data_IF_317025218615
#
_entry.id   IF_317025218615
#
_cell.length_a   1.000
_cell.length_b   1.000
_cell.length_c   1.000
_cell.angle_alpha   90.00
_cell.angle_beta   90.00
_cell.angle_gamma   90.00
#
_symmetry.space_group_name_H-M   'P 1'
#
loop_
_entity.id
_entity.type
_entity.pdbx_description
1 polymer ?
#
# COMPACT_ATOMS: atom_id res chain seq x y z
N UNK A 1 -22.88 -24.87 -12.81
CA UNK A 1 -23.28 -23.67 -12.31
C UNK A 1 -22.28 -22.52 -11.78
N UNK A 2 -21.07 -21.77 -12.13
CA UNK A 2 -20.63 -20.54 -11.53
C UNK A 2 -21.48 -20.14 -10.61
N UNK A 3 -20.12 -20.23 -9.27
CA UNK A 3 -20.92 -19.34 -7.89
C UNK A 3 -21.08 -18.06 -8.70
N UNK A 4 -21.96 -17.25 -8.03
CA UNK A 4 -22.52 -15.92 -8.25
C UNK A 4 -21.41 -15.04 -7.78
N UNK A 5 -21.25 -13.71 -7.88
CA UNK A 5 -19.75 -12.88 -8.00
C UNK A 5 -19.57 -12.72 -6.23
N UNK A 6 -20.82 -12.36 -5.70
CA UNK A 6 -20.46 -12.27 -4.27
C UNK A 6 -20.46 -13.74 -3.05
N UNK A 7 -20.85 -14.49 -4.50
CA UNK A 7 -20.28 -15.94 -3.04
C UNK A 7 -18.75 -16.31 -4.02
N UNK A 8 -18.19 -16.05 -4.97
CA UNK A 8 -16.93 -16.24 -5.52
C UNK A 8 -15.95 -15.06 -4.10
N UNK A 9 -16.59 -13.63 -4.42
CA UNK A 9 -15.82 -12.78 -3.39
C UNK A 9 -15.72 -13.27 -1.96
N UNK A 10 -16.90 -13.89 -1.25
CA UNK A 10 -17.05 -14.77 -0.03
C UNK A 10 -15.49 -15.67 0.00
N UNK A 11 -15.18 -16.41 -0.76
CA UNK A 11 -14.03 -17.09 -0.81
C UNK A 11 -13.28 -17.24 -1.05
N UNK A 12 -12.81 -15.83 -1.76
CA UNK A 12 -11.52 -15.11 -2.67
C UNK A 12 -10.84 -14.02 -1.30
N UNK A 13 -9.51 -14.28 -1.84
CA UNK A 13 -8.50 -13.72 -0.90
C UNK A 13 -8.25 -12.45 -1.82
N UNK A 14 -8.88 -11.27 -1.32
CA UNK A 14 -9.14 -10.05 -2.28
C UNK A 14 -7.93 -8.83 -1.39
N UNK A 15 -6.98 -8.37 -2.05
CA UNK A 15 -6.37 -8.00 -1.35
C UNK A 15 -5.53 -8.07 -0.37
N UNK A 16 -5.09 -9.48 -0.58
CA UNK A 16 -4.29 -9.93 0.62
C UNK A 16 -2.94 -9.82 0.38
N UNK A 17 -2.50 -9.07 1.94
CA UNK A 17 -1.04 -8.61 1.83
C UNK A 17 -0.60 -10.21 2.73
N UNK A 18 1.19 -10.60 2.28
CA UNK A 18 1.28 -11.48 2.73
C UNK A 18 3.33 -11.10 3.34
N UNK A 19 3.00 -11.61 4.78
CA UNK A 19 4.40 -11.02 5.27
C UNK A 19 5.73 -12.49 4.98
N UNK A 20 6.43 -13.03 4.50
CA UNK A 20 7.53 -13.74 4.50
C UNK A 20 8.83 -13.62 5.24
N UNK A 21 8.57 -14.52 6.48
CA UNK A 21 10.38 -14.29 7.40
C UNK A 21 10.88 -15.34 6.83
N UNK A 22 12.04 -14.78 6.66
CA UNK A 22 13.59 -16.08 6.38
C UNK A 22 14.27 -15.94 7.80
N UNK A 23 14.57 -17.29 8.02
CA UNK A 23 15.86 -17.61 9.13
C UNK A 23 16.90 -18.16 8.42
N UNK A 24 18.01 -17.84 8.81
CA UNK A 24 19.53 -17.68 8.09
C UNK A 24 19.39 -17.63 6.82
N UNK A 25 19.14 -16.53 6.24
CA UNK A 25 18.97 -16.26 4.76
C UNK A 25 18.38 -15.20 4.54
N UNK A 26 18.62 -14.62 3.41
CA UNK A 26 18.12 -13.47 2.70
C UNK A 26 17.27 -13.35 1.94
N UNK A 27 16.28 -12.42 1.50
CA UNK A 27 15.78 -12.50 0.58
C UNK A 27 16.34 -11.23 -0.55
N UNK A 28 15.95 -10.97 -1.83
CA UNK A 28 16.87 -10.22 -2.75
C UNK A 28 15.75 -9.09 -3.49
N UNK A 29 16.10 -7.84 -2.92
CA UNK A 29 15.50 -6.74 -4.01
C UNK A 29 15.14 -7.54 -5.35
N UNK A 30 13.71 -7.53 -5.79
CA UNK A 30 13.53 -7.70 -7.39
C UNK A 30 13.17 -5.93 -7.95
N UNK A 31 13.66 -5.25 -7.10
CA UNK A 31 13.84 -3.86 -7.67
C UNK A 31 14.68 -3.24 -8.27
N UNK A 32 15.82 -3.82 -7.51
CA UNK A 32 17.20 -3.57 -7.29
C UNK A 32 18.55 -5.06 -7.11
N UNK A 33 17.89 -5.72 -7.65
CA UNK A 33 18.91 -7.34 -7.35
C UNK A 33 20.66 -6.88 -7.87
N UNK A 34 21.25 -7.59 -6.74
CA UNK A 34 22.09 -7.85 -6.51
C UNK A 34 22.55 -8.15 -7.86
N UNK A 35 23.91 -8.04 -8.71
CA UNK A 35 24.73 -8.50 -10.08
C UNK A 35 24.13 -9.98 -10.11
N UNK A 36 25.16 -10.57 -9.49
CA UNK A 36 24.68 -11.66 -9.40
C UNK A 36 23.60 -12.64 -8.80
N UNK A 37 22.26 -11.83 -8.95
CA UNK A 37 20.95 -12.32 -8.47
C UNK A 37 19.97 -11.88 -10.07
N UNK A 38 20.88 -10.88 -10.41
CA UNK A 38 20.09 -10.39 -12.14
C UNK A 38 18.90 -11.22 -12.91
N UNK A 39 19.94 -12.50 -12.80
CA UNK A 39 18.94 -13.04 -14.00
C UNK A 39 18.02 -13.83 -13.19
N UNK A 40 18.37 -14.60 -11.96
CA UNK A 40 17.10 -15.06 -11.22
C UNK A 40 16.16 -13.77 -11.15
N UNK A 41 16.50 -12.89 -10.63
CA UNK A 41 15.39 -12.01 -10.83
C UNK A 41 14.32 -11.87 -11.54
N UNK A 42 15.00 -11.84 -12.92
CA UNK A 42 14.42 -11.80 -14.05
C UNK A 42 13.32 -12.83 -14.53
N UNK A 43 13.81 -13.41 -13.66
CA UNK A 43 12.81 -14.85 -14.06
C UNK A 43 11.62 -15.26 -13.28
N UNK A 44 11.51 -14.30 -12.37
CA UNK A 44 10.22 -14.11 -11.17
C UNK A 44 9.20 -13.99 -11.91
N UNK A 45 8.28 -14.62 -11.71
CA UNK A 45 6.72 -13.99 -11.99
C UNK A 45 6.20 -13.49 -11.48
N UNK A 46 6.14 -12.55 -10.94
CA UNK A 46 4.63 -11.98 -10.02
C UNK A 46 3.24 -11.42 -10.67
N UNK A 47 1.96 -12.38 -10.21
CA UNK A 47 0.88 -12.14 -10.89
C UNK A 47 0.27 -11.08 -10.10
N UNK A 48 -0.31 -10.69 -10.10
CA UNK A 48 -1.20 -9.50 -9.40
C UNK A 48 -0.74 -9.37 -7.60
N UNK A 49 0.52 -9.23 -7.76
CA UNK A 49 1.52 -9.00 -6.65
C UNK A 49 2.42 -8.37 -6.78
N UNK A 50 2.87 -7.77 -5.74
CA UNK A 50 4.44 -7.10 -5.97
C UNK A 50 5.78 -7.12 -4.63
N UNK A 51 6.29 -7.91 -4.82
CA UNK A 51 7.28 -8.35 -3.37
C UNK A 51 8.22 -7.19 -3.41
N UNK A 52 8.20 -6.42 -2.38
CA UNK A 52 9.30 -5.85 -2.27
C UNK A 52 9.99 -6.10 -0.45
N UNK A 53 11.10 -5.41 -0.07
CA UNK A 53 11.65 -5.74 1.19
C UNK A 53 11.14 -4.99 2.18
N UNK A 54 10.62 -5.28 3.78
CA UNK A 54 9.97 -4.84 4.45
C UNK A 54 10.89 -4.60 5.55
N UNK A 55 11.08 -3.99 6.72
CA UNK A 55 11.77 -3.93 8.02
C UNK A 55 12.54 -2.08 7.85
N UNK A 56 13.70 -2.56 8.72
CA UNK A 56 14.72 -0.91 8.69
C UNK A 56 15.32 -0.93 7.48
N UNK A 57 15.91 -0.10 7.17
CA UNK A 57 16.55 0.12 5.88
C UNK A 57 17.70 -0.94 5.99
N UNK A 58 18.02 -1.83 4.69
CA UNK A 58 18.96 -3.17 4.52
C UNK A 58 18.95 -4.23 5.24
N UNK A 59 17.56 -4.46 6.06
CA UNK A 59 16.96 -5.54 6.61
C UNK A 59 16.72 -6.38 5.48
N UNK A 60 17.08 -7.45 5.04
CA UNK A 60 16.79 -8.91 4.33
C UNK A 60 16.15 -9.78 4.64
N UNK A 61 15.76 -10.37 5.78
CA UNK A 61 15.07 -11.00 6.69
C UNK A 61 13.50 -10.99 6.57
N UNK A 62 13.15 -10.16 5.90
CA UNK A 62 10.93 -9.93 5.53
C UNK A 62 11.29 -9.05 4.35
N UNK A 63 9.83 -9.88 3.59
CA UNK A 63 9.70 -9.54 2.27
C UNK A 63 7.84 -9.19 2.33
N UNK A 64 7.40 -8.45 1.72
CA UNK A 64 5.62 -7.86 2.25
C UNK A 64 5.61 -8.35 0.63
N UNK A 65 4.55 -9.31 0.40
CA UNK A 65 3.83 -9.86 -1.05
C UNK A 65 2.56 -9.03 -0.79
N UNK A 66 2.66 -7.58 -1.66
CA UNK A 66 1.64 -6.43 -1.79
C UNK A 66 0.77 -6.76 -3.00
N UNK A 67 -0.52 -6.63 -2.82
CA UNK A 67 -1.53 -6.27 -4.46
C UNK A 67 -1.45 -5.31 -5.06
N UNK A 68 -0.74 -4.18 -4.34
CA UNK A 68 -0.08 -2.59 -4.65
C UNK A 68 1.19 -2.86 -5.13
N UNK A 69 1.64 -1.88 -6.18
CA UNK A 69 2.91 -1.51 -6.52
C UNK A 69 3.23 -0.45 -5.52
N UNK A 70 4.44 -1.02 -4.69
CA UNK A 70 5.55 -0.39 -3.78
C UNK A 70 6.97 -0.60 -4.04
N UNK A 71 8.00 0.63 -3.17
CA UNK A 71 9.11 0.11 -3.48
C UNK A 71 9.66 -0.50 -2.28
N UNK A 72 11.03 -1.08 -1.82
CA UNK A 72 11.58 -1.75 -1.32
C UNK A 72 11.57 -0.50 0.08
N UNK A 73 11.20 -1.10 1.44
CA UNK A 73 10.94 -0.39 2.58
C UNK A 73 9.79 0.42 2.42
N UNK A 74 9.16 0.07 2.44
CA UNK A 74 7.75 1.28 2.46
C UNK A 74 7.45 1.93 3.70
N UNK A 75 7.00 3.24 3.66
CA UNK A 75 7.14 3.96 4.87
C UNK A 75 5.73 4.47 4.92
N UNK A 76 5.35 4.42 6.28
CA UNK A 76 4.04 5.27 6.51
C UNK A 76 4.24 6.93 6.26
N UNK A 77 3.54 7.65 5.28
CA UNK A 77 3.27 8.67 4.92
C UNK A 77 3.40 9.93 6.50
N UNK A 78 4.24 10.18 7.49
CA UNK A 78 4.05 11.39 8.65
C UNK A 78 2.68 12.27 8.64
N UNK A 79 2.46 12.50 7.21
CA UNK A 79 1.10 13.14 7.35
C UNK A 79 -0.51 12.22 6.74
N UNK A 80 -0.21 11.13 7.04
CA UNK A 80 -1.68 10.11 7.46
C UNK A 80 -2.15 10.96 8.35
N UNK A 81 -3.46 10.40 8.00
CA UNK A 81 -4.39 11.18 9.66
C UNK A 81 -4.63 10.13 10.20
N UNK A 82 -4.11 8.56 10.00
CA UNK A 82 -4.27 7.53 10.69
C UNK A 82 -4.59 6.80 9.63
N UNK A 83 -4.89 5.23 10.49
CA UNK A 83 -5.08 3.78 9.59
C UNK A 83 -6.38 4.49 8.79
N UNK A 84 -6.48 4.23 7.90
CA UNK A 84 -7.56 3.85 6.20
C UNK A 84 -7.91 2.28 6.17
N UNK A 85 -7.23 1.64 6.83
CA UNK A 85 -8.09 0.35 6.81
C UNK A 85 -7.30 -0.24 5.48
N UNK A 86 -6.87 0.31 4.80
CA UNK A 86 -6.61 0.01 2.92
C UNK A 86 -5.08 1.00 2.58
N UNK A 87 -4.55 0.09 3.34
CA UNK A 87 -3.09 0.11 2.51
C UNK A 87 -2.69 1.86 2.61
N UNK A 88 -1.55 1.80 2.75
CA UNK A 88 -0.72 2.85 3.00
C UNK A 88 -0.61 4.56 2.02
N UNK A 89 -0.71 3.96 0.84
CA UNK A 89 -0.48 4.92 -0.65
C UNK A 89 -1.43 5.64 -1.49
N UNK A 90 -2.63 5.42 -0.66
CA UNK A 90 -3.89 5.96 -1.35
C UNK A 90 -4.87 7.11 -0.61
N UNK A 91 -4.40 7.21 0.77
CA UNK A 91 -5.08 8.23 1.58
C UNK A 91 -5.59 9.23 0.94
N UNK A 92 -5.18 9.94 -0.01
CA UNK A 92 -5.51 11.48 -0.95
C UNK A 92 -6.88 10.89 -1.53
N UNK A 93 -6.70 9.83 -2.51
CA UNK A 93 -7.90 9.29 -3.52
C UNK A 93 -8.85 8.78 -2.64
N UNK A 94 -8.52 7.83 -1.37
CA UNK A 94 -9.88 7.58 -0.75
C UNK A 94 -10.20 8.42 0.09
N UNK A 95 -9.87 9.33 0.52
CA UNK A 95 -10.34 10.63 1.23
C UNK A 95 -11.05 11.25 -0.06
N UNK A 96 -10.53 11.85 -0.85
CA UNK A 96 -11.09 12.71 -1.97
C UNK A 96 -12.41 11.93 -2.46
N UNK A 97 -12.27 10.47 -2.49
CA UNK A 97 -13.83 9.40 -2.99
C UNK A 97 -14.42 9.71 -2.05
N UNK A 98 -14.41 9.52 -0.84
CA UNK A 98 -15.02 9.47 0.92
C UNK A 98 -15.91 11.23 0.49
N UNK A 99 -14.90 12.43 0.28
CA UNK A 99 -15.71 13.53 0.44
C UNK A 99 -16.40 13.73 -0.76
N UNK A 100 -16.48 12.60 -1.72
CA UNK A 100 -17.53 12.73 -3.13
C UNK A 100 -18.66 12.28 -3.07
N UNK A 101 -18.41 11.13 -1.76
CA UNK A 101 -20.10 10.35 -1.70
C UNK A 101 -21.23 11.65 -1.73
N UNK A 102 -22.26 10.70 -1.99
CA UNK A 102 -23.10 11.56 -2.16
C UNK A 102 -23.65 11.36 -0.48
N UNK A 103 -25.46 12.04 -0.08
CA UNK A 103 -25.43 11.92 1.08
C UNK A 103 -25.92 10.69 1.37
N UNK A 104 -26.82 10.03 0.66
CA UNK A 104 -27.20 8.46 0.66
C UNK A 104 -26.22 7.59 0.73
N UNK A 105 -25.33 7.52 0.10
CA UNK A 105 -23.91 6.39 0.63
C UNK A 105 -23.09 7.04 1.91
N UNK A 106 -23.20 8.28 2.48
CA UNK A 106 -22.71 8.12 3.52
C UNK A 106 -23.46 8.31 4.80
N UNK A 107 -24.73 7.80 4.48
CA UNK A 107 -25.85 7.15 5.42
C UNK A 107 -25.27 5.53 5.39
N UNK A 108 -25.31 4.79 3.84
CA UNK A 108 -25.07 3.64 4.02
C UNK A 108 -23.38 3.43 4.70
N UNK A 109 -22.45 3.99 4.57
CA UNK A 109 -21.41 4.32 5.46
C UNK A 109 -21.22 4.44 7.32
N UNK A 110 -22.54 5.05 7.49
CA UNK A 110 -22.89 5.27 8.96
C UNK A 110 -23.68 4.26 9.78
N UNK A 111 -24.30 3.61 8.71
CA UNK A 111 -24.98 2.45 9.13
C UNK A 111 -24.29 0.85 9.02
N UNK A 112 -23.06 1.44 8.41
CA UNK A 112 -22.38 0.21 8.40
C UNK A 112 -21.65 -0.40 9.00
N UNK A 113 -20.45 -0.89 9.23
CA UNK A 113 -19.58 -1.30 9.91
C UNK A 113 -19.00 -0.54 10.49
N UNK A 114 -18.49 -0.53 11.96
CA UNK A 114 -17.79 0.26 12.59
C UNK A 114 -16.40 0.85 11.88
N UNK A 115 -15.80 0.25 11.05
CA UNK A 115 -14.33 0.47 10.37
C UNK A 115 -14.90 1.38 9.22
N UNK A 116 -15.82 1.24 8.23
CA UNK A 116 -16.34 2.33 7.76
C UNK A 116 -17.00 3.21 8.06
N UNK A 117 -17.42 3.69 9.18
CA UNK A 117 -17.91 4.66 10.26
C UNK A 117 -16.50 5.89 10.46
N UNK A 118 -16.15 4.68 11.10
CA UNK A 118 -15.01 5.86 11.12
C UNK A 118 -13.84 6.03 10.67
N UNK A 119 -13.38 5.81 8.88
CA UNK A 119 -12.92 6.55 7.93
C UNK A 119 -14.23 7.60 7.50
N UNK A 120 -14.99 7.76 7.89
CA UNK A 120 -16.22 8.80 6.88
C UNK A 120 -16.05 9.87 7.84
N UNK A 121 -15.87 9.33 9.53
CA UNK A 121 -15.61 10.61 10.47
C UNK A 121 -14.70 11.10 10.62
N UNK A 122 -13.59 10.25 10.32
CA UNK A 122 -12.36 11.02 10.01
C UNK A 122 -12.06 11.61 9.09
N UNK A 123 -12.39 11.15 8.15
CA UNK A 123 -12.37 12.07 6.59
C UNK A 123 -13.41 13.10 6.63
N UNK A 124 -13.94 13.24 6.92
CA UNK A 124 -15.20 14.61 7.23
C UNK A 124 -14.65 15.52 8.43
N UNK A 125 -14.21 14.85 9.55
CA UNK A 125 -13.47 16.01 9.97
C UNK A 125 -11.86 16.43 9.97
N UNK A 126 -11.26 16.47 8.67
CA UNK A 126 -9.82 16.55 8.09
C UNK A 126 -10.23 17.79 7.90
N UNK A 127 -9.04 18.89 8.55
CA UNK A 127 -9.27 20.02 8.24
C UNK A 127 -8.43 20.43 6.75
N UNK A 128 -8.84 21.51 6.04
CA UNK A 128 -8.24 21.95 4.76
C UNK A 128 -6.63 21.58 4.83
N UNK A 129 -6.24 22.01 5.17
CA UNK A 129 -4.33 22.53 5.68
C UNK A 129 -4.02 20.74 5.42
N UNK A 130 -4.78 19.54 6.62
CA UNK A 130 -4.16 18.34 6.23
C UNK A 130 -4.35 17.33 5.25
N UNK A 131 -5.71 18.17 4.44
CA UNK A 131 -5.81 17.61 2.85
C UNK A 131 -4.52 17.80 2.07
N UNK A 132 -4.56 19.30 2.12
CA UNK A 132 -3.37 19.60 1.52
C UNK A 132 -2.24 19.40 1.29
N UNK A 133 -2.08 18.95 2.78
CA UNK A 133 -0.80 18.08 3.08
C UNK A 133 -0.07 16.57 2.35
N UNK A 134 -1.45 15.72 2.22
CA UNK A 134 -1.92 14.63 1.62
C UNK A 134 -1.16 15.21 -0.14
N UNK A 135 -1.77 16.24 -0.81
CA UNK A 135 -1.90 16.29 -1.77
C UNK A 135 -0.44 16.52 -2.25
N UNK A 136 0.37 15.95 -2.76
CA UNK A 136 1.92 16.49 -3.57
C UNK A 136 2.88 16.24 -2.68
N UNK A 137 3.02 15.90 -1.81
CA UNK A 137 3.86 15.45 -0.99
C UNK A 137 5.64 15.01 -2.02
N UNK A 138 6.00 15.98 -2.70
CA UNK A 138 7.23 14.68 -3.18
C UNK A 138 8.12 14.87 -1.95
N UNK A 139 8.73 13.17 -1.35
CA UNK A 139 9.20 13.13 -1.07
C UNK A 139 10.50 12.62 -1.94
N UNK A 140 11.92 13.27 -0.95
CA UNK A 140 13.08 13.00 -1.02
C UNK A 140 13.52 12.35 -2.82
N UNK A 141 13.08 13.12 -3.86
CA UNK A 141 14.51 13.17 -4.84
C UNK A 141 15.47 12.75 -4.34
N UNK A 142 16.26 11.37 -4.04
CA UNK A 142 17.45 11.63 -3.58
C UNK A 142 17.85 12.32 -5.16
N UNK A 143 18.96 12.95 -4.74
CA UNK A 143 19.73 13.57 -5.98
C UNK A 143 20.73 12.65 -6.58
N UNK A 144 20.20 12.50 -7.53
CA UNK A 144 21.30 11.20 -8.14
C UNK A 144 22.84 11.85 -7.89
N UNK A 145 23.45 10.75 -7.48
CA UNK A 145 24.93 11.34 -7.10
C UNK A 145 25.47 10.61 -8.92
N UNK A 146 25.43 11.99 -9.68
CA UNK A 146 25.64 11.87 -10.79
C UNK A 146 27.05 12.77 -10.78
N UNK A 147 28.18 12.07 -10.59
CA UNK A 147 29.67 12.56 -10.40
C UNK A 147 30.08 11.33 -11.11
N UNK A 148 30.09 11.44 -12.45
CA UNK A 148 31.35 11.08 -13.11
C UNK A 148 32.18 11.39 -13.98
N UNK A 149 33.82 11.34 -13.83
CA UNK A 149 34.28 12.11 -14.27
C UNK A 149 34.59 11.83 -15.71
#
# INVERSE_FOLDING_TARGET
ELPSRDRALLQSLISAHSILHVKNGEFASLLEPPQELREAAAECRNVGTWPVLVGDDGERDAMLSSPIILYDYPQIAPESAGDLFDGTEIDEILALRILTLTEDEKREMREGDERARQVLERTEAMPAEQFAKLHGTLRGLRPSSGDRP
#
